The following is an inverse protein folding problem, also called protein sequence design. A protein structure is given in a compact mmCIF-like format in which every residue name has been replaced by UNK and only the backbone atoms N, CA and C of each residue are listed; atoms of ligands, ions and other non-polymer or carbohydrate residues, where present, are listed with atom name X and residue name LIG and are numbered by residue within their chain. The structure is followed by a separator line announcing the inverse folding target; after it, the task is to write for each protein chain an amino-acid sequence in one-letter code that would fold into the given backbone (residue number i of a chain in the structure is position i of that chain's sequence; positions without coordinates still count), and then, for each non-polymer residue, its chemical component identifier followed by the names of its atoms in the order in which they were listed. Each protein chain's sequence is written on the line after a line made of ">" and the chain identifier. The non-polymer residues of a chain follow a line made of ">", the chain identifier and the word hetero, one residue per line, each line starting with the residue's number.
data_IF_828283006462
#
_entry.id   IF_828283006462
#
_cell.length_a   1.000
_cell.length_b   1.000
_cell.length_c   1.000
_cell.angle_alpha   90.00
_cell.angle_beta   90.00
_cell.angle_gamma   90.00
#
_symmetry.space_group_name_H-M   'P 1'
#
loop_
_entity.id
_entity.type
_entity.pdbx_description
1 polymer ?
#
# COMPACT_ATOMS: atom_id res chain seq x y z
N UNK A 1 8.93 -14.04 6.48
CA UNK A 1 8.68 -12.98 6.21
C UNK A 1 7.91 -12.34 6.75
N UNK A 2 7.56 -10.80 7.15
CA UNK A 2 7.06 -10.29 8.29
C UNK A 2 5.97 -9.72 8.18
N UNK A 3 4.85 -9.87 9.02
CA UNK A 3 3.63 -8.52 8.56
C UNK A 3 3.40 -7.56 7.75
N UNK A 4 4.19 -7.06 8.12
CA UNK A 4 4.47 -5.86 6.97
C UNK A 4 4.62 -6.03 5.27
N UNK A 5 5.59 -6.79 5.47
CA UNK A 5 5.76 -7.66 4.09
C UNK A 5 4.45 -8.33 3.49
N UNK A 6 4.25 -9.04 4.27
CA UNK A 6 2.46 -9.99 3.69
C UNK A 6 1.86 -8.85 3.35
N UNK A 7 1.30 -8.26 4.49
CA UNK A 7 0.56 -7.06 3.86
C UNK A 7 0.55 -5.94 2.66
N UNK A 8 2.29 -5.82 2.41
CA UNK A 8 2.45 -4.85 1.50
C UNK A 8 1.93 -5.77 0.33
N UNK A 9 3.10 -6.80 0.33
CA UNK A 9 2.25 -7.35 -1.08
C UNK A 9 1.12 -7.83 -1.44
N UNK A 10 0.16 -7.92 -0.13
CA UNK A 10 -1.10 -8.02 -0.53
C UNK A 10 -1.94 -7.08 -1.29
N UNK A 11 -1.55 -5.92 -0.37
CA UNK A 11 -2.43 -4.38 -0.97
C UNK A 11 -1.58 -4.08 -2.21
N UNK A 12 -0.11 -4.62 -3.09
CA UNK A 12 0.45 -4.32 -4.37
C UNK A 12 -0.35 -5.35 -5.13
N UNK A 13 -0.55 -6.40 -5.05
CA UNK A 13 -1.43 -7.33 -6.02
C UNK A 13 -2.78 -6.57 -5.82
N UNK A 14 -3.41 -6.64 -5.24
CA UNK A 14 -4.86 -5.65 -4.66
C UNK A 14 -4.87 -4.73 -6.02
N UNK A 15 -4.25 -3.51 -5.41
CA UNK A 15 -4.28 -2.36 -6.24
C UNK A 15 -3.76 -2.92 -8.14
N UNK A 16 -2.57 -4.25 -8.11
CA UNK A 16 -2.50 -4.56 -9.48
C UNK A 16 -4.05 -4.94 -10.50
N UNK A 17 -4.32 -5.33 -9.50
CA UNK A 17 -5.75 -6.57 -9.91
C UNK A 17 -6.96 -5.57 -10.01
N UNK A 18 -6.77 -4.09 -9.15
CA UNK A 18 -7.91 -2.89 -9.20
C UNK A 18 -7.91 -1.94 -10.81
N UNK A 19 -6.24 -1.97 -11.63
CA UNK A 19 -6.73 -1.85 -13.03
C UNK A 19 -5.54 -1.48 -12.97
N UNK A 20 -4.17 -0.71 -12.00
CA UNK A 20 -3.13 -0.07 -12.03
C UNK A 20 -3.03 0.01 -13.27
N UNK A 21 -2.31 1.28 -14.07
CA UNK A 21 -1.45 0.80 -15.30
C UNK A 21 -0.16 1.54 -15.07
N UNK A 22 0.24 2.26 -13.84
CA UNK A 22 1.75 2.86 -13.93
C UNK A 22 2.26 1.47 -13.09
N UNK A 23 3.58 1.27 -12.30
CA UNK A 23 4.05 0.21 -11.71
C UNK A 23 4.00 0.36 -10.84
N UNK A 24 3.90 -0.29 -9.58
CA UNK A 24 3.00 -0.53 -8.04
C UNK A 24 4.30 -1.18 -7.46
N UNK A 25 4.81 -0.79 -6.88
CA UNK A 25 6.12 -0.63 -5.98
C UNK A 25 6.32 -0.60 -4.26
N UNK A 26 7.27 -0.86 -3.55
CA UNK A 26 7.74 -0.67 -2.51
C UNK A 26 8.74 -0.97 -2.35
N UNK A 27 9.52 0.26 -1.52
CA UNK A 27 11.18 0.42 -1.55
C UNK A 27 11.51 -0.65 -0.20
N UNK A 28 10.47 -1.00 0.47
CA UNK A 28 10.55 -2.30 1.52
C UNK A 28 10.75 -3.78 1.28
N UNK A 29 9.97 -3.79 -0.07
CA UNK A 29 10.30 -4.82 -0.77
C UNK A 29 11.48 -5.20 -1.57
N UNK A 30 12.06 -4.11 -2.42
CA UNK A 30 12.78 -4.70 -3.28
C UNK A 30 14.43 -4.20 -1.85
N UNK A 31 14.04 -3.32 -0.97
CA UNK A 31 14.92 -3.74 0.03
C UNK A 31 15.71 -5.24 0.11
N UNK A 32 14.61 -5.77 0.83
CA UNK A 32 14.52 -7.27 1.16
C UNK A 32 14.91 -8.32 -0.23
N UNK A 33 15.02 -7.98 -1.39
CA UNK A 33 15.33 -8.68 -2.69
C UNK A 33 16.08 -8.30 -3.14
N UNK A 34 16.95 -6.79 -2.35
CA UNK A 34 18.34 -6.35 -2.34
C UNK A 34 18.46 -6.02 -4.35
N UNK A 35 17.46 -5.44 -4.37
CA UNK A 35 17.60 -4.88 -5.72
C UNK A 35 17.63 -3.22 -5.65
N UNK A 36 18.72 -2.58 -6.51
CA UNK A 36 18.47 -1.25 -6.65
C UNK A 36 18.00 -0.97 -6.91
N UNK A 37 16.76 -0.23 -5.86
CA UNK A 37 15.51 1.17 -6.91
C UNK A 37 15.97 2.38 -8.23
N UNK A 38 15.69 2.16 -9.05
CA UNK A 38 14.93 3.33 -9.75
C UNK A 38 13.72 3.83 -9.68
N UNK A 39 13.53 5.06 -8.94
CA UNK A 39 11.78 5.38 -8.82
C UNK A 39 11.44 5.57 -10.24
N UNK A 40 10.45 5.04 -10.34
CA UNK A 40 9.94 5.51 -11.78
C UNK A 40 9.36 6.50 -12.06
N UNK A 41 9.42 7.74 -13.21
CA UNK A 41 8.53 8.72 -13.43
C UNK A 41 7.00 8.73 -12.70
N UNK A 42 6.65 7.47 -12.87
CA UNK A 42 5.29 7.51 -12.97
C UNK A 42 4.82 6.20 -12.39
N UNK A 43 4.12 6.00 -10.85
CA UNK A 43 3.93 4.87 -9.96
C UNK A 43 3.17 5.03 -9.06
N UNK A 44 2.82 3.92 -8.19
CA UNK A 44 2.27 3.74 -6.78
C UNK A 44 3.20 3.81 -6.23
N UNK A 45 3.85 4.17 -4.87
CA UNK A 45 4.29 3.94 -4.15
C UNK A 45 3.61 3.01 -2.51
N UNK A 46 3.82 2.17 -2.23
CA UNK A 46 2.98 1.37 -1.65
C UNK A 46 3.79 1.38 -0.13
N UNK A 47 3.82 2.00 1.12
CA UNK A 47 4.36 1.91 1.99
C UNK A 47 3.46 1.61 3.45
N UNK A 48 4.07 0.26 4.20
CA UNK A 48 3.49 -0.52 5.39
C UNK A 48 4.62 0.03 6.44
N UNK A 49 4.40 0.29 7.29
CA UNK A 49 4.85 0.54 8.62
C UNK A 49 4.62 0.07 9.74
N UNK A 50 5.04 -0.11 11.34
CA UNK A 50 4.42 -0.47 12.38
C UNK A 50 4.30 1.00 13.16
N UNK A 51 3.07 1.27 13.28
CA UNK A 51 3.29 3.14 13.75
C UNK A 51 2.55 2.76 15.11
N UNK A 52 2.54 1.93 15.78
CA UNK A 52 2.13 1.98 17.37
C UNK A 52 3.10 1.13 18.22
N UNK A 53 3.48 1.51 19.34
CA UNK A 53 4.27 0.42 20.01
C UNK A 53 3.03 -0.24 20.77
N UNK A 54 3.45 -2.25 20.72
CA UNK A 54 2.41 -2.66 21.14
C UNK A 54 2.54 -3.03 22.86
N UNK A 55 1.72 -3.85 23.05
CA UNK A 55 1.64 -4.22 24.63
C UNK A 55 2.00 -6.06 24.41
N UNK A 56 2.77 -5.79 25.41
CA UNK A 56 3.22 -7.34 25.87
C UNK A 56 2.16 -8.14 25.97
N UNK A 57 1.69 -9.19 25.87
CA UNK A 57 2.70 -10.03 24.49
C UNK A 57 2.50 -9.29 23.56
N UNK A 58 2.86 -9.32 22.70
CA UNK A 58 3.10 -8.33 21.08
C UNK A 58 2.07 -9.25 20.57
N UNK A 59 0.56 -9.29 21.05
CA UNK A 59 -0.55 -9.59 20.21
C UNK A 59 -1.33 -8.82 18.89
N UNK A 60 -0.99 -7.18 19.06
CA UNK A 60 -1.82 -6.31 18.91
C UNK A 60 -1.06 -5.49 17.84
N UNK A 61 -0.90 -4.95 16.66
CA UNK A 61 -0.04 -4.63 15.75
C UNK A 61 -1.29 -3.47 15.28
N UNK A 62 -0.22 -2.19 15.21
CA UNK A 62 -1.02 -0.64 13.97
C UNK A 62 -0.03 -0.74 13.09
N UNK A 63 -0.72 -0.56 12.30
CA UNK A 63 0.09 -0.12 11.06
C UNK A 63 -0.20 0.97 10.20
N UNK A 64 0.29 1.52 10.06
CA UNK A 64 0.45 2.74 9.16
C UNK A 64 0.42 2.03 7.39
N UNK A 65 -0.45 2.80 6.55
CA UNK A 65 -0.59 1.82 5.63
C UNK A 65 -0.37 3.28 4.53
N UNK A 66 -0.19 3.50 3.38
CA UNK A 66 -0.06 4.47 2.45
C UNK A 66 -0.04 4.36 1.38
N UNK A 67 -0.50 4.69 0.10
CA UNK A 67 -0.30 4.54 -0.75
C UNK A 67 -0.09 6.06 -2.03
N UNK A 68 1.04 6.41 -2.44
CA UNK A 68 1.12 7.46 -3.08
C UNK A 68 1.15 7.54 -4.60
N UNK A 69 0.64 7.66 -5.69
CA UNK A 69 0.38 8.08 -6.88
C UNK A 69 0.63 9.26 -7.28
N UNK A 70 2.22 9.13 -8.01
CA UNK A 70 2.78 9.86 -8.95
C UNK A 70 2.59 9.66 -10.00
N UNK A 71 2.27 10.34 -11.48
CA UNK A 71 2.18 10.23 -12.96
C UNK A 71 2.54 11.64 -13.43
N UNK A 72 4.09 11.40 -13.78
CA UNK A 72 4.39 12.66 -14.37
C UNK A 72 3.82 13.23 -15.89
N UNK A 73 3.73 14.65 -16.33
CA UNK A 73 2.75 14.45 -17.30
C UNK A 73 3.48 14.41 -18.49
N UNK A 74 4.50 14.22 -18.83
CA UNK A 74 5.21 13.49 -20.00
C UNK A 74 4.30 12.20 -20.66
N UNK A 75 4.29 11.47 -19.19
CA UNK A 75 3.64 10.25 -19.76
C UNK A 75 2.08 10.45 -19.62
N UNK A 76 1.76 11.19 -19.31
CA UNK A 76 0.09 11.51 -19.66
C UNK A 76 -0.59 12.74 -19.63
N UNK A 77 -0.36 13.18 -21.18
CA UNK A 77 -0.74 14.32 -21.90
C UNK A 77 -2.33 14.62 -21.91
N UNK A 78 -3.00 13.77 -21.37
CA UNK A 78 -4.30 14.12 -20.92
C UNK A 78 -5.16 13.97 -19.54
N UNK A 79 -4.25 13.83 -18.90
CA UNK A 79 -4.65 13.81 -17.30
C UNK A 79 -5.78 12.13 -17.38
N UNK A 80 -5.87 11.44 -18.51
CA UNK A 80 -6.51 9.77 -18.38
C UNK A 80 -5.40 8.92 -17.79
N UNK A 81 -4.35 8.94 -17.78
CA UNK A 81 -3.41 7.70 -16.54
C UNK A 81 -3.89 8.50 -15.85
N UNK A 82 -3.14 9.31 -14.91
CA UNK A 82 -3.96 10.27 -13.54
C UNK A 82 -5.31 9.77 -12.97
N UNK A 83 -6.29 9.71 -13.39
CA UNK A 83 -7.63 9.37 -13.30
C UNK A 83 -7.67 7.59 -12.85
N UNK A 84 -6.95 6.81 -14.25
CA UNK A 84 -7.62 5.80 -14.17
C UNK A 84 -6.68 4.98 -13.28
N UNK A 85 -5.59 5.66 -12.34
CA UNK A 85 -4.84 4.76 -11.52
C UNK A 85 -5.28 5.21 -10.23
N UNK A 86 -6.30 6.71 -10.13
CA UNK A 86 -6.46 7.04 -8.77
C UNK A 86 -7.96 6.11 -8.40
N UNK A 87 -8.36 6.05 -9.75
CA UNK A 87 -9.65 5.27 -9.32
C UNK A 87 -9.34 4.09 -8.71
N UNK A 88 -8.34 3.16 -9.56
CA UNK A 88 -7.90 1.78 -8.91
C UNK A 88 -7.67 2.05 -7.31
N UNK A 89 -6.85 2.91 -6.97
CA UNK A 89 -6.34 3.23 -5.72
C UNK A 89 -8.03 3.29 -5.01
N UNK A 90 -8.68 4.15 -5.63
CA UNK A 90 -9.78 4.68 -4.62
C UNK A 90 -10.60 3.31 -4.63
N UNK A 91 -10.65 2.12 -5.30
CA UNK A 91 -11.96 1.36 -5.58
C UNK A 91 -10.85 0.04 -4.12
N UNK A 92 -9.91 0.01 -4.23
CA UNK A 92 -8.89 -0.55 -3.37
C UNK A 92 -9.10 -0.25 -2.04
N UNK A 93 -9.08 1.10 -1.34
CA UNK A 93 -9.07 1.93 -0.35
C UNK A 93 -10.63 1.90 0.09
N UNK A 94 -11.21 1.58 -0.49
CA UNK A 94 -12.72 1.74 -0.21
C UNK A 94 -13.32 0.26 0.00
N UNK A 95 -12.92 -0.46 -0.58
CA UNK A 95 -13.05 -1.92 -0.63
C UNK A 95 -12.98 -2.93 0.63
N UNK A 96 -11.49 -2.25 1.26
CA UNK A 96 -10.50 -2.30 2.08
C UNK A 96 -11.62 -2.10 3.83
N UNK A 97 -12.04 -0.53 3.57
CA UNK A 97 -12.24 0.25 4.62
C UNK A 97 -13.98 -0.64 4.82
N UNK A 98 -14.48 -1.11 4.04
CA UNK A 98 -15.75 -1.60 4.40
C UNK A 98 -15.97 -3.00 4.59
N UNK A 99 -16.93 -2.88 5.76
CA UNK A 99 -16.97 -4.67 6.15
C UNK A 99 -15.86 -5.22 6.67
N UNK A 100 -15.81 -6.68 6.49
CA UNK A 100 -14.65 -7.11 6.71
C UNK A 100 -13.65 -7.76 5.71
N UNK A 101 -14.10 -7.06 4.60
CA UNK A 101 -13.10 -7.03 3.53
C UNK A 101 -11.71 -7.04 3.72
N UNK A 102 -10.83 -5.83 5.25
CA UNK A 102 -9.22 -6.20 5.07
C UNK A 102 -9.19 -7.23 5.40
N UNK A 103 -9.62 -8.42 5.69
CA UNK A 103 -9.41 -9.79 6.51
C UNK A 103 -8.49 -10.42 4.99
N UNK A 104 -8.52 -10.24 4.24
CA UNK A 104 -7.61 -10.53 3.00
C UNK A 104 -6.36 -10.49 3.25
N UNK A 105 -5.81 -8.95 3.75
CA UNK A 105 -4.73 -8.57 4.01
C UNK A 105 -4.02 -9.72 4.57
N UNK A 106 -4.49 -10.79 5.68
CA UNK A 106 -3.95 -11.03 6.48
C UNK A 106 -3.43 -12.30 6.05
N UNK A 107 -2.83 -13.36 6.97
CA UNK A 107 -1.95 -14.32 6.37
C UNK A 107 -2.86 -15.20 6.66
N UNK A 108 -3.89 -16.32 5.48
CA UNK A 108 -4.52 -17.16 4.70
C UNK A 108 -4.31 -18.52 5.49
N UNK A 109 -2.74 -18.76 6.03
CA UNK A 109 -2.47 -19.64 6.47
C UNK A 109 -0.85 -20.19 5.65
N UNK A 110 0.21 -20.26 6.26
CA UNK A 110 1.18 -20.54 6.00
C UNK A 110 2.37 -19.70 5.35
N UNK A 111 1.65 -18.35 5.16
CA UNK A 111 2.48 -17.31 4.25
C UNK A 111 3.58 -16.87 4.92
N UNK A 112 3.74 -16.82 6.57
CA UNK A 112 4.41 -16.47 6.86
C UNK A 112 5.20 -17.27 7.32
N UNK A 113 6.26 -17.41 6.99
CA UNK A 113 7.42 -18.75 6.83
C UNK A 113 8.10 -19.05 8.06
N UNK A 114 8.14 -18.33 8.99
CA UNK A 114 9.03 -18.75 10.23
C UNK A 114 8.65 -20.08 11.01
N UNK A 115 7.71 -21.20 10.30
CA UNK A 115 7.19 -22.07 11.45
C UNK A 115 6.59 -22.22 12.63
N UNK A 116 6.68 -20.69 13.55
CA UNK A 116 6.04 -20.49 14.43
C UNK A 116 4.23 -20.47 14.27
N UNK A 117 3.72 -20.97 14.63
CA UNK A 117 2.49 -21.08 15.09
C UNK A 117 1.72 -19.83 14.64
N UNK A 118 2.57 -18.59 14.53
CA UNK A 118 1.87 -17.24 14.29
C UNK A 118 1.03 -16.92 12.79
N UNK A 119 -0.41 -16.72 12.93
CA UNK A 119 -1.51 -16.90 12.21
C UNK A 119 -1.43 -15.09 12.38
N UNK A 120 -1.18 -14.29 11.43
CA UNK A 120 -1.68 -12.91 11.63
C UNK A 120 -3.06 -12.43 11.06
N UNK A 121 -3.74 -11.98 12.08
CA UNK A 121 -5.14 -11.53 11.37
C UNK A 121 -5.07 -10.60 11.18
N UNK A 122 -5.93 -9.60 10.16
CA UNK A 122 -6.37 -8.48 9.86
C UNK A 122 -7.59 -8.33 10.37
N UNK A 123 -7.70 -7.15 11.59
CA UNK A 123 -9.23 -7.05 12.17
C UNK A 123 -9.84 -5.50 11.96
N UNK A 124 -8.93 -4.71 11.46
CA UNK A 124 -8.90 -3.20 10.90
C UNK A 124 -8.61 -2.17 10.15
N UNK A 125 -9.70 -1.78 9.11
CA UNK A 125 -9.06 -0.79 8.25
C UNK A 125 -9.52 0.46 8.02
N UNK A 126 -8.89 1.30 8.48
CA UNK A 126 -9.40 2.86 8.67
C UNK A 126 -8.72 3.89 7.89
N UNK A 127 -9.35 4.56 6.65
CA UNK A 127 -8.98 5.16 6.10
C UNK A 127 -9.05 6.61 6.98
N UNK A 128 -7.53 6.76 6.54
CA UNK A 128 -6.84 8.34 7.68
C UNK A 128 -7.47 9.52 7.19
N UNK A 129 -7.03 9.74 5.88
CA UNK A 129 -6.16 10.66 4.85
C UNK A 129 -6.80 10.20 3.31
N UNK A 130 -6.99 11.12 2.31
CA UNK A 130 -6.78 11.11 1.03
C UNK A 130 -7.20 12.25 0.84
N UNK A 131 -5.50 12.66 0.46
CA UNK A 131 -5.13 14.05 -0.61
C UNK A 131 -5.72 14.14 -1.35
N UNK A 132 -6.17 15.70 -1.68
CA UNK A 132 -6.72 16.28 -2.88
C UNK A 132 -5.34 15.99 -4.10
N UNK A 133 -5.88 15.66 -4.90
CA UNK A 133 -4.86 15.65 -6.55
C UNK A 133 -3.99 16.91 -6.49
N UNK A 134 -2.19 17.02 -6.45
CA UNK A 134 -1.84 18.36 -6.12
C UNK A 134 -1.12 18.24 -7.95
N UNK A 135 -0.75 19.06 -8.39
CA UNK A 135 0.41 19.57 -8.94
C UNK A 135 1.60 19.59 -8.78
N UNK A 136 2.87 19.35 -8.97
CA UNK A 136 4.04 19.67 -8.33
C UNK A 136 4.52 19.94 -10.42
N UNK A 137 4.76 21.13 -10.56
CA UNK A 137 6.08 21.51 -11.56
C UNK A 137 7.72 21.57 -10.48
N UNK A 138 8.65 20.93 -11.12
CA UNK A 138 9.79 20.99 -10.50
C UNK A 138 10.97 21.51 -12.13
N UNK A 139 12.31 21.44 -11.80
CA UNK A 139 13.31 21.60 -12.94
C UNK A 139 13.22 20.59 -13.52
N UNK A 140 12.69 19.42 -13.44
CA UNK A 140 12.74 18.00 -14.38
C UNK A 140 11.11 18.07 -14.96
N UNK A 141 9.97 19.18 -14.62
CA UNK A 141 9.02 18.69 -15.26
C UNK A 141 7.38 18.82 -14.50
N UNK A 142 6.52 18.60 -14.61
CA UNK A 142 5.46 18.15 -13.91
C UNK A 142 5.39 17.02 -13.60
N UNK A 143 4.20 17.01 -12.32
CA UNK A 143 3.87 15.61 -12.28
C UNK A 143 2.22 15.73 -11.38
N UNK A 144 1.50 14.92 -11.71
CA UNK A 144 -0.11 14.80 -10.40
C UNK A 144 0.21 13.95 -9.39
N UNK A 145 0.20 14.38 -8.23
CA UNK A 145 0.33 13.71 -7.09
C UNK A 145 -0.78 13.84 -6.16
N UNK A 146 -1.13 11.77 -5.44
CA UNK A 146 -1.97 12.07 -4.74
C UNK A 146 -1.89 10.76 -3.84
N UNK A 147 -2.01 10.59 -2.75
CA UNK A 147 -2.05 9.98 -1.55
C UNK A 147 -3.10 9.36 -1.16
N UNK A 148 -2.99 8.26 -0.72
CA UNK A 148 -4.07 7.44 0.00
C UNK A 148 -3.33 6.51 1.73
N UNK A 149 -4.17 6.95 2.85
CA UNK A 149 -3.59 6.83 4.04
C UNK A 149 -4.40 6.41 4.55
N UNK A 150 -4.31 4.78 5.64
CA UNK A 150 -5.01 4.08 6.20
C UNK A 150 -4.41 3.82 7.76
N UNK A 151 -4.92 3.15 8.73
CA UNK A 151 -4.38 2.93 9.61
C UNK A 151 -5.29 1.07 9.37
N UNK A 152 -4.50 0.42 9.67
CA UNK A 152 -4.46 -1.53 9.72
C UNK A 152 -4.12 -1.81 10.92
N UNK A 153 -5.01 -2.80 11.64
CA UNK A 153 -4.91 -3.36 13.12
C UNK A 153 -5.39 -4.50 12.81
N UNK A 154 -4.15 -5.35 13.51
CA UNK A 154 -4.57 -6.92 13.63
C UNK A 154 -3.45 -7.51 14.85
N UNK A 155 -3.92 -8.96 14.56
CA UNK A 155 -3.09 -10.01 15.71
C UNK A 155 -2.54 -10.73 15.37
N UNK A 156 -1.34 -11.14 16.02
CA UNK A 156 -0.54 -12.37 16.15
C UNK A 156 -1.23 -13.06 17.17
N UNK A 157 -1.28 -14.38 16.41
CA UNK A 157 -1.69 -15.58 17.63
C UNK A 157 -0.64 -16.73 18.02
#
# INVERSE_FOLDING_TARGET
>A
MTPAELITRKLKQAIEAAGATVPVFSLLLEALQGERQTTPSSGIAVNVHISGQLEEPLSHYTFSVSAILSVSVDDDKGGALFVENYNALWAVFDNLAREDNCTALGDEGDELEDGAAHVFAVDGFQLTEGDEPEYDEDENGGAWTTSFKATLTGRAN
#
